data_IF_522705940711
#
_entry.id   IF_522705940711
#
_cell.length_a   1.000
_cell.length_b   1.000
_cell.length_c   1.000
_cell.angle_alpha   90.00
_cell.angle_beta   90.00
_cell.angle_gamma   90.00
#
_symmetry.space_group_name_H-M   'P 1'
#
loop_
_entity.id
_entity.type
_entity.pdbx_description
1 polymer ?
#
# COMPACT_ATOMS: atom_id res chain seq x y z
N UNK A 1 -3.61 18.73 0.68
CA UNK A 1 -3.27 17.09 0.54
C UNK A 1 -4.40 16.45 -0.51
N UNK A 2 -4.03 16.71 -1.92
CA UNK A 2 -4.90 15.80 -3.15
C UNK A 2 -4.29 14.49 -3.53
N UNK A 3 -5.24 14.07 -4.13
CA UNK A 3 -4.57 12.69 -4.57
C UNK A 3 -3.98 13.31 -5.95
N UNK A 4 -2.43 12.91 -6.31
CA UNK A 4 -1.18 13.37 -7.64
C UNK A 4 -2.24 11.82 -8.26
N UNK A 5 -1.94 12.85 -9.77
CA UNK A 5 -1.97 12.40 -10.87
C UNK A 5 -1.18 12.41 -11.88
N UNK A 6 -0.37 13.15 -11.70
CA UNK A 6 1.39 13.88 -12.07
C UNK A 6 2.03 14.19 -11.46
N UNK A 7 3.40 13.81 -11.97
CA UNK A 7 4.51 14.09 -10.80
C UNK A 7 5.65 14.59 -11.55
N UNK A 8 6.77 15.44 -10.98
CA UNK A 8 7.67 16.05 -11.62
C UNK A 8 8.99 15.14 -11.48
N UNK A 9 9.64 15.25 -12.46
CA UNK A 9 11.19 14.53 -12.70
C UNK A 9 11.72 13.97 -11.46
N UNK A 10 11.41 14.88 -10.32
CA UNK A 10 12.50 14.88 -8.99
C UNK A 10 12.45 13.37 -8.37
N UNK A 11 13.70 13.19 -8.19
CA UNK A 11 14.14 12.25 -7.64
C UNK A 11 13.64 11.66 -6.29
N UNK A 12 13.12 10.42 -5.80
CA UNK A 12 12.84 10.31 -4.29
C UNK A 12 13.58 9.04 -3.84
N UNK A 13 14.60 10.01 -2.66
CA UNK A 13 15.68 9.06 -2.12
C UNK A 13 15.56 7.92 -1.46
N UNK A 14 16.63 6.94 -1.37
CA UNK A 14 16.23 5.79 0.10
C UNK A 14 16.23 6.30 0.90
N UNK A 15 16.47 7.05 1.75
CA UNK A 15 16.28 7.99 2.71
C UNK A 15 14.63 8.28 3.00
N UNK A 16 14.46 8.91 2.18
CA UNK A 16 12.54 9.25 2.53
C UNK A 16 12.18 7.83 1.84
N UNK A 17 12.12 6.86 1.19
CA UNK A 17 11.39 5.50 1.12
C UNK A 17 11.39 5.07 2.39
N UNK A 18 13.18 4.55 3.00
CA UNK A 18 13.08 4.63 4.49
C UNK A 18 12.09 4.95 5.49
N UNK A 19 12.44 6.18 5.24
CA UNK A 19 11.40 7.24 6.60
C UNK A 19 9.74 6.81 6.31
N UNK A 20 9.56 6.78 4.89
CA UNK A 20 8.05 5.95 4.79
C UNK A 20 7.18 4.85 5.75
N UNK A 21 8.42 3.99 5.31
CA UNK A 21 8.08 2.48 6.44
C UNK A 21 8.71 3.29 7.92
N UNK A 22 9.38 3.76 8.54
CA UNK A 22 9.47 3.76 9.27
C UNK A 22 8.35 5.07 10.47
N UNK A 23 8.06 5.36 9.14
CA UNK A 23 6.55 6.20 9.88
C UNK A 23 5.42 4.89 9.69
N UNK A 24 4.97 4.11 8.38
CA UNK A 24 3.96 3.66 8.32
C UNK A 24 3.71 2.20 8.94
N UNK A 25 4.82 1.89 9.52
CA UNK A 25 5.01 0.16 10.33
C UNK A 25 4.17 0.53 11.75
N UNK A 26 3.80 1.79 12.20
CA UNK A 26 3.19 2.16 13.56
C UNK A 26 1.70 2.26 13.04
N UNK A 27 1.41 1.80 11.78
CA UNK A 27 -0.26 1.58 12.04
C UNK A 27 -0.88 0.48 12.67
N UNK A 28 -1.93 0.73 13.59
CA UNK A 28 -2.33 -0.41 14.11
C UNK A 28 -2.85 -1.48 13.61
N UNK A 29 -2.43 -2.76 13.68
CA UNK A 29 -3.52 -4.02 13.10
C UNK A 29 -3.80 -4.63 14.34
N UNK A 30 -4.69 -5.90 13.55
CA UNK A 30 -5.24 -6.71 14.47
C UNK A 30 -3.98 -7.94 15.36
N UNK A 31 -3.55 -7.64 16.51
CA UNK A 31 -2.81 -8.92 17.02
C UNK A 31 -1.18 -7.90 16.43
N UNK A 32 -1.05 -6.94 16.72
CA UNK A 32 0.05 -6.34 15.90
C UNK A 32 0.90 -7.11 14.72
N UNK A 33 -0.42 -8.00 13.85
CA UNK A 33 0.46 -8.84 12.98
C UNK A 33 0.88 -8.06 11.49
N UNK A 34 0.85 -7.17 11.16
CA UNK A 34 1.48 -6.25 10.28
C UNK A 34 1.72 -7.08 8.93
N UNK A 35 0.59 -7.18 8.20
CA UNK A 35 0.87 -8.15 7.56
C UNK A 35 1.10 -7.54 6.14
N UNK A 36 1.45 -6.06 5.77
CA UNK A 36 2.07 -5.44 4.78
C UNK A 36 2.95 -5.63 4.49
N UNK A 37 3.13 -5.76 2.94
CA UNK A 37 4.58 -5.49 2.04
C UNK A 37 4.47 -4.59 1.23
N UNK A 38 5.52 -4.33 1.38
CA UNK A 38 5.90 -2.25 0.50
C UNK A 38 7.08 -3.04 -0.62
N UNK A 39 6.63 -3.23 -1.89
CA UNK A 39 7.93 -3.25 -3.35
C UNK A 39 7.82 -2.04 -3.64
N UNK A 40 8.94 -1.05 -3.60
CA UNK A 40 8.86 0.52 -4.19
C UNK A 40 9.57 -0.31 -5.73
N UNK A 41 8.54 -0.08 -7.27
CA UNK A 41 9.20 0.51 -8.35
C UNK A 41 9.78 1.16 -8.80
N UNK A 42 11.36 1.11 -8.90
CA UNK A 42 11.54 2.36 -9.39
C UNK A 42 12.61 2.67 -11.07
N UNK A 43 13.17 1.46 -11.07
CA UNK A 43 13.57 1.13 -12.10
C UNK A 43 12.76 1.57 -13.64
N UNK A 44 13.14 1.61 -14.68
CA UNK A 44 12.69 1.86 -16.13
C UNK A 44 11.66 0.50 -16.56
N UNK A 45 13.06 -0.91 -16.55
CA UNK A 45 12.84 -2.19 -16.94
C UNK A 45 11.32 -2.51 -16.16
N UNK A 46 11.33 -2.41 -14.59
CA UNK A 46 10.81 -2.92 -13.79
C UNK A 46 9.29 -2.28 -13.95
N UNK A 47 9.03 -1.37 -13.82
CA UNK A 47 8.35 0.00 -14.45
C UNK A 47 7.16 -0.14 -15.68
N UNK A 48 8.31 -0.99 -16.31
CA UNK A 48 7.79 -1.50 -18.11
C UNK A 48 6.67 -2.28 -17.93
N UNK A 49 6.92 -3.78 -16.79
CA UNK A 49 6.56 -4.42 -16.62
C UNK A 49 5.12 -4.66 -16.32
N UNK A 50 4.99 -3.16 -15.07
CA UNK A 50 3.85 -3.22 -14.15
C UNK A 50 3.23 -2.41 -14.97
N UNK A 51 3.27 -1.24 -15.48
CA UNK A 51 2.32 -0.58 -16.68
C UNK A 51 1.24 -1.20 -17.32
N UNK A 52 1.43 -2.55 -17.61
CA UNK A 52 0.52 -3.11 -18.43
C UNK A 52 -0.71 -3.75 -17.86
N UNK A 53 -0.20 -3.98 -16.04
CA UNK A 53 -1.03 -4.34 -15.41
C UNK A 53 -1.82 -3.75 -14.61
N UNK A 54 -1.71 -1.98 -15.12
CA UNK A 54 -2.88 -0.86 -14.29
C UNK A 54 -3.72 -0.64 -15.74
N UNK A 55 -5.27 -0.49 -15.22
CA UNK A 55 -6.27 0.22 -15.55
C UNK A 55 -5.62 1.24 -16.69
N UNK A 56 -6.14 0.96 -18.26
CA UNK A 56 -5.44 2.29 -18.95
C UNK A 56 -5.48 3.27 -18.70
N UNK A 57 -6.43 3.97 -17.98
CA UNK A 57 -6.47 5.47 -17.11
C UNK A 57 -5.10 5.80 -16.00
N UNK A 58 -4.79 4.43 -16.03
CA UNK A 58 -3.61 4.56 -14.69
C UNK A 58 -1.84 4.85 -15.18
N UNK A 59 -2.06 3.91 -16.48
CA UNK A 59 -0.63 4.06 -16.71
C UNK A 59 0.48 4.84 -17.06
N UNK A 60 -0.64 6.18 -17.75
CA UNK A 60 0.40 7.64 -17.69
C UNK A 60 0.60 8.05 -16.20
N UNK A 61 0.05 8.15 -15.41
CA UNK A 61 0.18 8.30 -14.15
C UNK A 61 0.77 7.40 -13.21
N UNK A 62 1.53 6.68 -13.72
CA UNK A 62 2.07 5.88 -12.84
C UNK A 62 3.57 5.80 -13.50
N UNK A 63 3.40 5.80 -15.07
CA UNK A 63 4.97 6.11 -15.87
C UNK A 63 5.33 7.30 -15.73
N UNK A 64 4.70 8.64 -15.12
CA UNK A 64 5.03 10.07 -14.79
C UNK A 64 5.71 10.01 -13.07
N UNK A 65 5.47 8.99 -12.23
CA UNK A 65 5.58 9.07 -11.08
C UNK A 65 7.37 8.56 -10.81
N UNK A 66 8.47 9.44 -9.95
CA UNK A 66 9.38 8.58 -9.86
C UNK A 66 9.65 7.59 -9.38
N UNK A 67 8.56 7.08 -8.47
CA UNK A 67 8.39 5.70 -7.50
C UNK A 67 6.89 5.51 -7.52
N UNK A 68 6.94 3.70 -8.38
CA UNK A 68 5.45 3.67 -7.51
C UNK A 68 5.28 2.20 -6.96
N UNK A 69 4.92 2.23 -5.58
CA UNK A 69 4.91 1.26 -4.05
C UNK A 69 3.53 0.21 -4.67
N UNK A 70 3.67 -0.94 -4.89
CA UNK A 70 3.26 -2.30 -4.75
C UNK A 70 2.83 -2.21 -3.26
N UNK A 71 1.98 -2.33 -3.14
CA UNK A 71 1.39 -2.60 -1.81
C UNK A 71 0.34 -4.12 -1.56
N UNK A 72 1.07 -5.11 -0.87
CA UNK A 72 -0.04 -6.18 -1.09
C UNK A 72 -0.03 -6.47 0.44
N UNK A 73 -0.69 -7.72 0.31
CA UNK A 73 -1.21 -8.76 2.10
C UNK A 73 -0.04 -9.76 1.99
N UNK A 74 0.83 -9.89 3.30
CA UNK A 74 1.32 -11.30 3.16
C UNK A 74 0.06 -12.52 3.94
N UNK A 75 0.01 -13.24 3.41
CA UNK A 75 -1.30 -14.53 3.88
C UNK A 75 -0.32 -15.36 4.97
N UNK A 76 0.96 -15.42 4.64
CA UNK A 76 1.94 -16.04 5.91
C UNK A 76 2.27 -15.00 7.01
N UNK A 77 1.27 -13.81 6.87
CA UNK A 77 1.41 -12.48 8.32
C UNK A 77 2.17 -13.84 10.00
N UNK A 78 1.10 -15.05 9.85
CA UNK A 78 1.20 -15.50 11.07
C UNK A 78 2.43 -15.98 11.22
N UNK A 79 3.76 -16.66 10.93
CA UNK A 79 4.30 -16.50 11.30
C UNK A 79 5.29 -15.65 11.63
N UNK A 80 5.55 -14.66 12.47
CA UNK A 80 5.88 -13.87 12.72
C UNK A 80 5.06 -13.08 14.21
N UNK A 81 4.07 -13.76 14.25
CA UNK A 81 3.94 -13.56 15.72
C UNK A 81 4.19 -13.66 16.74
N UNK A 82 5.24 -14.68 17.05
CA UNK A 82 5.84 -15.06 17.85
C UNK A 82 6.97 -14.12 17.86
N UNK A 83 7.18 -13.21 17.03
CA UNK A 83 7.87 -11.66 17.53
C UNK A 83 7.09 -10.55 17.79
N UNK A 84 6.12 -10.49 16.86
CA UNK A 84 5.36 -9.15 17.21
C UNK A 84 4.90 -9.16 17.89
N UNK A 85 3.69 -10.33 18.68
CA UNK A 85 3.08 -10.65 19.56
C UNK A 85 3.28 -11.59 20.46
N UNK A 86 4.27 -11.93 21.08
CA UNK A 86 4.75 -12.74 21.75
C UNK A 86 3.70 -13.18 22.94
N UNK A 87 2.75 -12.65 23.18
CA UNK A 87 1.92 -12.91 24.50
C UNK A 87 0.82 -13.56 24.08
N UNK A 88 0.49 -13.47 22.40
CA UNK A 88 -0.25 -14.47 21.91
C UNK A 88 -0.20 -15.97 21.76
N UNK A 89 0.56 -16.70 22.77
CA UNK A 89 0.85 -17.99 22.63
C UNK A 89 -0.39 -18.95 21.93
N UNK A 90 0.11 -19.49 20.64
CA UNK A 90 -0.46 -20.57 20.13
C UNK A 90 -1.85 -19.99 18.77
N UNK A 91 -1.16 -18.51 18.88
CA UNK A 91 -2.03 -17.70 17.62
C UNK A 91 -0.98 -18.14 16.60
N UNK A 92 0.22 -18.24 16.22
CA UNK A 92 0.82 -18.96 15.21
C UNK A 92 0.12 -20.08 14.21
N UNK A 93 0.17 -21.17 15.03
CA UNK A 93 -0.43 -22.19 14.65
C UNK A 93 -2.40 -22.47 14.46
N UNK A 94 -3.27 -21.66 15.39
CA UNK A 94 -4.27 -21.34 14.70
C UNK A 94 -4.39 -20.61 13.56
N UNK A 95 -3.78 -20.08 13.34
CA UNK A 95 -3.70 -18.80 11.67
C UNK A 95 -3.68 -20.12 11.10
N UNK A 96 -2.02 -20.63 11.28
CA UNK A 96 -2.19 -21.90 9.93
C UNK A 96 -2.74 -22.86 10.13
N UNK A 97 -4.18 -23.48 11.13
CA UNK A 97 -4.91 -23.91 10.84
C UNK A 97 -6.30 -23.29 10.04
N UNK A 98 -6.24 -21.78 9.96
CA UNK A 98 -7.72 -21.76 9.24
C UNK A 98 -7.43 -20.82 8.12
N UNK A 99 -7.29 -21.32 7.56
CA UNK A 99 -6.71 -20.50 6.01
C UNK A 99 -7.54 -19.13 5.80
N UNK A 100 -8.99 -19.64 5.61
CA UNK A 100 -9.82 -18.27 5.29
C UNK A 100 -9.65 -16.98 6.60
N UNK A 101 -9.83 -17.60 7.98
CA UNK A 101 -9.67 -16.41 8.70
C UNK A 101 -8.52 -15.92 8.69
N UNK A 102 -7.02 -16.41 7.97
CA UNK A 102 -5.58 -16.28 8.09
C UNK A 102 -5.58 -15.00 7.15
N UNK A 103 -6.52 -15.40 5.91
CA UNK A 103 -6.26 -14.81 4.63
C UNK A 103 -7.32 -13.32 4.59
N UNK A 104 -8.49 -13.52 5.33
CA UNK A 104 -9.59 -12.65 5.44
C UNK A 104 -8.23 -11.23 6.50
N UNK A 105 -8.61 -11.81 7.75
CA UNK A 105 -7.01 -11.03 8.40
C UNK A 105 -5.83 -10.14 8.25
N UNK A 106 -5.40 -10.66 7.05
CA UNK A 106 -4.43 -10.35 6.23
C UNK A 106 -4.52 -9.36 5.57
N UNK A 107 -5.49 -9.43 4.85
CA UNK A 107 -5.80 -8.21 3.92
C UNK A 107 -6.90 -7.21 4.19
N UNK A 108 -7.44 -7.55 5.54
CA UNK A 108 -8.61 -6.66 6.10
C UNK A 108 -7.22 -5.47 7.06
N UNK A 109 -6.39 -5.61 7.35
CA UNK A 109 -5.01 -5.26 8.08
C UNK A 109 -4.18 -4.53 6.99
N UNK A 110 -4.42 -5.65 6.24
CA UNK A 110 -2.97 -4.88 4.50
C UNK A 110 -3.97 -3.51 4.38
N UNK A 111 -5.22 -3.46 3.85
CA UNK A 111 -6.11 -2.32 4.05
C UNK A 111 -5.46 -0.76 5.29
N UNK A 112 -5.58 -1.43 6.18
CA UNK A 112 -6.19 -0.39 7.21
C UNK A 112 -4.13 -0.02 7.15
N UNK A 113 -3.39 -0.67 7.00
CA UNK A 113 -2.21 -0.52 7.22
C UNK A 113 -1.41 0.85 6.21
N UNK A 114 -2.23 0.42 4.54
CA UNK A 114 -2.27 1.09 3.20
C UNK A 114 -2.68 2.50 3.61
N UNK A 115 -3.75 2.77 4.47
CA UNK A 115 -4.15 3.88 4.81
C UNK A 115 -3.33 4.94 5.77
N UNK A 116 -2.41 4.09 6.69
CA UNK A 116 -1.10 4.74 7.35
C UNK A 116 0.19 4.58 6.34
N UNK A 117 0.45 4.12 5.36
CA UNK A 117 1.57 4.26 4.47
C UNK A 117 1.27 5.46 3.81
N UNK A 118 0.01 5.73 3.18
CA UNK A 118 -0.36 6.76 2.25
C UNK A 118 -0.08 8.22 2.84
N UNK A 119 -0.26 8.12 4.40
CA UNK A 119 -0.55 9.46 5.19
C UNK A 119 1.32 9.62 5.73
N UNK A 120 1.84 8.56 5.85
CA UNK A 120 2.91 8.42 6.16
C UNK A 120 3.84 9.07 4.68
N UNK A 121 3.79 8.52 3.37
CA UNK A 121 4.23 9.40 2.25
C UNK A 121 4.08 10.62 2.52
N UNK A 122 2.90 11.57 2.61
CA UNK A 122 2.66 12.56 2.60
C UNK A 122 3.61 13.13 4.37
N UNK A 123 3.69 12.77 5.32
CA UNK A 123 4.40 13.15 6.30
C UNK A 123 5.79 13.76 6.28
N UNK A 124 6.57 12.65 4.93
CA UNK A 124 7.63 12.96 4.67
C UNK A 124 7.64 13.94 3.44
N UNK A 125 6.51 14.51 3.24
CA UNK A 125 6.67 15.84 2.54
C UNK A 125 6.44 15.08 0.69
N UNK A 126 5.92 14.22 0.42
CA UNK A 126 5.53 13.71 -0.86
C UNK A 126 4.52 13.83 -0.89
N UNK A 127 4.02 13.75 -2.02
CA UNK A 127 2.74 13.51 -2.67
C UNK A 127 2.49 12.05 -3.15
N UNK A 128 0.86 11.52 -2.78
CA UNK A 128 0.59 9.57 -3.30
C UNK A 128 -0.32 9.98 -4.31
N UNK A 129 -0.38 9.25 -4.87
CA UNK A 129 -1.14 8.94 -5.99
C UNK A 129 -1.95 7.40 -5.89
N UNK A 130 -2.70 7.02 -4.98
CA UNK A 130 -3.49 5.75 -4.38
C UNK A 130 -4.12 5.00 -5.47
N UNK A 131 -4.12 3.93 -6.27
CA UNK A 131 -4.86 3.61 -7.02
C UNK A 131 -5.43 1.96 -6.72
N UNK A 132 -6.48 1.32 -6.76
CA UNK A 132 -7.53 0.13 -6.75
C UNK A 132 -7.43 -0.18 -8.33
N UNK A 133 -7.11 0.50 -9.27
CA UNK A 133 -7.55 0.03 -10.93
C UNK A 133 -6.86 -0.59 -11.39
N UNK A 134 -6.51 -1.72 -10.83
CA UNK A 134 -5.07 -3.03 -11.30
C UNK A 134 -5.41 -4.40 -11.38
N UNK A 135 -4.96 -4.78 -12.10
CA UNK A 135 -4.89 -6.38 -12.67
C UNK A 135 -3.99 -7.06 -11.40
N UNK A 136 -4.28 -7.14 -10.35
CA UNK A 136 -3.89 -7.65 -8.78
C UNK A 136 -3.02 -9.57 -9.38
N UNK A 137 -3.90 -10.39 -9.63
CA UNK A 137 -3.19 -11.45 -10.18
C UNK A 137 -2.15 -11.56 -10.93
N UNK A 138 -2.32 -10.27 -11.98
CA UNK A 138 -1.08 -10.27 -12.86
C UNK A 138 0.48 -9.50 -12.24
N UNK A 139 -0.31 -8.77 -11.45
CA UNK A 139 0.86 -8.46 -10.50
C UNK A 139 1.68 -9.05 -9.45
N UNK A 140 0.86 -10.30 -8.86
CA UNK A 140 1.23 -11.38 -7.89
C UNK A 140 2.14 -12.02 -8.69
N UNK A 141 1.65 -12.37 -10.08
CA UNK A 141 2.32 -13.50 -10.98
C UNK A 141 3.38 -13.07 -11.34
N UNK A 142 3.83 -11.54 -11.24
CA UNK A 142 4.86 -10.61 -12.23
C UNK A 142 5.81 -10.59 -10.95
N UNK A 143 5.65 -10.23 -10.02
CA UNK A 143 6.23 -9.37 -8.90
C UNK A 143 6.37 -10.47 -7.88
N UNK A 144 5.52 -11.25 -7.60
CA UNK A 144 5.32 -12.29 -6.32
C UNK A 144 5.09 -13.45 -6.51
N UNK A 145 5.64 -14.33 -7.64
CA UNK A 145 5.32 -15.60 -7.82
C UNK A 145 6.12 -16.68 -6.77
N UNK A 146 5.36 -17.86 -6.66
CA UNK A 146 5.84 -18.52 -5.36
C UNK A 146 5.98 -17.74 -3.96
N UNK A 147 5.49 -16.82 -3.89
CA UNK A 147 5.15 -16.10 -2.05
C UNK A 147 3.80 -16.30 -2.07
N UNK A 148 3.38 -15.51 -0.89
CA UNK A 148 2.17 -15.81 0.16
C UNK A 148 2.02 -14.12 0.09
N UNK A 149 2.26 -13.31 -1.22
CA UNK A 149 1.60 -12.08 -1.40
C UNK A 149 0.78 -11.79 -2.03
N UNK A 150 -0.42 -10.91 -1.86
CA UNK A 150 -1.41 -10.44 -2.84
C UNK A 150 -1.45 -8.93 -2.93
N UNK A 151 -1.68 -8.62 -3.93
CA UNK A 151 -1.77 -7.06 -4.10
C UNK A 151 -3.09 -6.98 -3.78
N UNK A 152 -3.07 -5.55 -2.50
CA UNK A 152 -4.27 -4.72 -2.37
C UNK A 152 -4.35 -3.78 -3.28
N UNK A 153 -3.00 -3.03 -3.56
CA UNK A 153 -3.42 -1.66 -4.64
C UNK A 153 -1.54 -0.90 -5.05
N UNK A 154 -2.01 -0.19 -5.66
CA UNK A 154 -0.29 0.30 -5.87
C UNK A 154 -0.58 2.04 -5.72
N UNK A 155 0.53 2.84 -5.19
CA UNK A 155 0.84 4.18 -5.02
C UNK A 155 1.96 4.77 -5.64
N UNK A 156 1.68 5.68 -6.11
CA UNK A 156 2.77 6.63 -6.97
C UNK A 156 3.05 7.68 -5.81
N UNK A 157 4.66 7.54 -5.84
CA UNK A 157 5.09 8.67 -5.10
C UNK A 157 5.91 9.66 -5.97
N UNK A 158 6.06 10.83 -5.22
CA UNK A 158 6.88 11.96 -5.58
C UNK A 158 6.88 13.26 -5.50
N UNK A 159 6.67 14.19 -6.26
CA UNK A 159 6.49 15.56 -5.76
C UNK A 159 5.12 15.61 -7.39
N UNK A 160 4.08 16.37 -7.03
CA UNK A 160 2.84 16.43 -7.86
C UNK A 160 3.46 17.48 -8.33
N UNK A 161 3.50 18.05 -9.83
CA UNK A 161 3.29 18.82 -10.68
C UNK A 161 2.14 20.07 -10.50
N UNK A 162 2.43 21.04 -11.05
CA UNK A 162 1.24 22.30 -11.13
C UNK A 162 -0.16 21.81 -11.72
N UNK A 163 0.05 20.78 -12.49
CA UNK A 163 -1.00 20.50 -13.45
C UNK A 163 -1.43 18.90 -12.69
N UNK A 164 -0.51 18.82 -11.80
CA UNK A 164 -0.60 17.15 -11.60
C UNK A 164 -1.98 16.62 -10.46
N UNK A 165 -2.60 17.83 -10.32
CA UNK A 165 -3.76 17.51 -9.33
C UNK A 165 -5.43 18.18 -9.78
N UNK A 166 -5.77 17.70 -9.15
CA UNK A 166 -7.78 18.21 -9.32
C UNK A 166 -7.92 19.22 -7.96
N UNK A 167 -8.97 20.42 -7.80
CA UNK A 167 -9.75 20.60 -6.85
C UNK A 167 -10.17 19.80 -5.80
N UNK A 168 -10.28 19.85 -4.76
CA UNK A 168 -10.96 19.17 -3.67
C UNK A 168 -12.07 18.33 -3.97
N UNK A 169 -12.25 17.07 -4.49
CA UNK A 169 -13.61 17.37 -4.19
C UNK A 169 -14.33 17.04 -3.42
N UNK A 170 -15.87 16.94 -3.36
CA UNK A 170 -17.01 17.21 -2.20
C UNK A 170 -16.55 15.64 -1.03
N UNK A 171 -17.23 16.03 0.33
CA UNK A 171 -16.88 14.99 1.38
C UNK A 171 -18.05 15.50 2.31
N UNK A 172 -18.53 13.81 2.75
CA UNK A 172 -19.73 13.69 3.47
C UNK A 172 -19.87 14.91 4.51
N UNK A 173 -20.97 15.22 4.59
CA UNK A 173 -20.87 15.97 6.18
C UNK A 173 -21.06 15.34 7.30
N UNK A 174 -20.83 15.90 8.45
CA UNK A 174 -20.82 14.96 9.51
C UNK A 174 -21.90 14.02 9.65
N UNK A 175 -23.53 14.90 9.75
CA UNK A 175 -24.22 14.05 10.04
C UNK A 175 -24.81 12.56 8.67
N UNK A 176 -24.60 12.58 7.86
CA UNK A 176 -24.32 11.97 6.53
C UNK A 176 -23.86 10.62 6.95
N UNK A 177 -22.66 10.56 7.85
CA UNK A 177 -20.96 9.50 8.59
C UNK A 177 -21.14 9.11 9.27
N UNK A 178 -21.84 10.31 10.35
CA UNK A 178 -21.43 10.18 12.30
C UNK A 178 -22.94 9.62 12.73
N UNK A 179 -22.94 8.54 13.79
CA UNK A 179 -24.10 8.49 14.58
C UNK A 179 -23.38 8.71 15.72
N UNK A 180 -24.21 9.14 16.40
CA UNK A 180 -24.09 9.19 18.41
C UNK A 180 -24.94 8.84 18.56
N UNK A 181 -24.85 7.54 19.13
CA UNK A 181 -25.27 6.73 20.09
C UNK A 181 -25.20 6.49 21.80
#
# INVERSE_FOLDING_TARGET
MHTAYRFTPEEVSDEQLARIYELAKYTPTALNSQPLRITFVRSEAARARLLPLLAEGNRAKSASAPVVAILAADTDFHVHLPVVNPQSQGARERFAANDELRRAMATNNAWLAAGGFILAVRATGLDAGPMGGINAAGIDAEFFAGTSLHTIMVVNIGHVADDGSFPRNPRLGFDQAVSLV
#
